data_IF_493095344561
#
_entry.id   IF_493095344561
#
_cell.length_a   1.000
_cell.length_b   1.000
_cell.length_c   1.000
_cell.angle_alpha   90.00
_cell.angle_beta   90.00
_cell.angle_gamma   90.00
#
_symmetry.space_group_name_H-M   'P 1'
#
loop_
_entity.id
_entity.type
_entity.pdbx_description
1 polymer ?
#
# COMPACT_ATOMS: atom_id res chain seq x y z
N UNK A 1 -18.22 5.07 -4.10
CA UNK A 1 -18.27 6.63 -4.25
C UNK A 1 -18.21 7.31 -5.89
N UNK A 2 -18.65 8.89 -5.73
CA UNK A 2 -19.14 9.18 -6.85
C UNK A 2 -17.78 9.83 -7.05
N UNK A 3 -17.54 10.49 -8.21
CA UNK A 3 -16.67 11.05 -9.02
C UNK A 3 -16.38 12.25 -8.06
N UNK A 4 -17.89 13.13 -7.83
CA UNK A 4 -17.74 14.25 -6.76
C UNK A 4 -17.32 14.08 -5.16
N UNK A 5 -17.53 12.77 -5.05
CA UNK A 5 -17.09 12.46 -3.56
C UNK A 5 -15.98 12.46 -3.54
N UNK A 6 -15.54 11.58 -4.58
CA UNK A 6 -14.14 11.50 -4.17
C UNK A 6 -13.56 12.49 -4.27
N UNK A 7 -13.66 13.78 -5.49
CA UNK A 7 -13.00 15.16 -4.98
C UNK A 7 -13.13 15.92 -3.94
N UNK A 8 -14.11 15.55 -3.51
CA UNK A 8 -13.95 16.15 -2.12
C UNK A 8 -12.92 15.43 -1.00
N UNK A 9 -13.43 14.08 -1.10
CA UNK A 9 -12.28 13.80 0.00
C UNK A 9 -10.95 13.84 -0.67
N UNK A 10 -10.59 13.92 -1.76
CA UNK A 10 -9.06 14.06 -2.31
C UNK A 10 -8.93 15.64 -1.51
N UNK A 11 -9.47 16.33 -1.90
CA UNK A 11 -9.30 17.78 -0.88
C UNK A 11 -9.40 18.09 0.00
N UNK A 12 -10.10 17.29 0.63
CA UNK A 12 -9.85 17.33 2.34
C UNK A 12 -8.52 16.55 3.14
N UNK A 13 -8.34 15.83 2.49
CA UNK A 13 -6.49 15.28 2.62
C UNK A 13 -5.66 16.45 1.88
N UNK A 14 -5.44 16.71 0.74
CA UNK A 14 -4.93 17.89 0.49
C UNK A 14 -4.32 18.56 1.21
N UNK A 15 -5.03 19.55 2.15
CA UNK A 15 -5.36 20.00 2.72
C UNK A 15 -4.19 20.18 4.19
N UNK A 16 -3.64 18.76 4.49
CA UNK A 16 -2.94 18.90 5.45
C UNK A 16 -1.90 17.50 4.28
N UNK A 17 -1.32 17.64 3.11
CA UNK A 17 -0.26 16.57 2.31
C UNK A 17 0.88 17.09 2.53
N UNK A 18 1.19 17.51 3.77
CA UNK A 18 2.97 17.85 4.11
C UNK A 18 2.54 17.16 5.29
N UNK A 19 1.76 16.71 5.95
CA UNK A 19 1.86 15.90 7.20
C UNK A 19 0.17 14.71 6.92
N UNK A 20 0.65 14.34 5.91
CA UNK A 20 0.32 13.07 5.49
C UNK A 20 1.24 11.50 5.15
N UNK A 21 1.29 10.14 5.49
CA UNK A 21 1.84 9.40 5.35
C UNK A 21 1.15 8.31 4.79
N UNK A 22 1.94 8.25 3.59
CA UNK A 22 1.40 7.25 2.36
C UNK A 22 1.69 5.75 2.63
N UNK A 23 1.64 4.61 2.70
CA UNK A 23 1.56 3.12 2.91
C UNK A 23 0.72 2.52 1.73
N UNK A 24 2.21 1.99 0.70
CA UNK A 24 2.11 1.40 0.03
C UNK A 24 2.27 -0.19 -0.27
N UNK A 25 1.59 -1.24 0.87
CA UNK A 25 1.30 -2.26 0.64
C UNK A 25 1.32 -3.06 -1.07
N UNK A 26 2.19 -2.89 -1.47
CA UNK A 26 2.31 -3.81 -3.11
C UNK A 26 2.33 -5.04 -3.11
N UNK A 27 2.52 -5.96 -2.33
CA UNK A 27 1.99 -7.61 -2.46
C UNK A 27 0.64 -7.56 -1.91
N UNK A 28 -0.46 -6.72 -1.42
CA UNK A 28 -1.49 -6.66 -1.53
C UNK A 28 -2.48 -5.79 -2.81
N UNK A 29 -1.67 -4.56 -3.89
CA UNK A 29 -2.40 -4.23 -4.17
C UNK A 29 -2.23 -4.60 -5.67
N UNK A 30 -0.62 -5.75 -5.59
CA UNK A 30 -0.26 -6.42 -6.76
C UNK A 30 -1.73 -7.36 -6.96
N UNK A 31 -2.00 -8.19 -5.72
CA UNK A 31 -2.85 -9.17 -5.57
C UNK A 31 -4.06 -8.66 -5.86
N UNK A 32 -4.75 -7.60 -5.62
CA UNK A 32 -6.20 -7.40 -6.20
C UNK A 32 -6.43 -7.49 -7.82
N UNK A 33 -5.51 -7.25 -8.60
CA UNK A 33 -6.15 -7.38 -9.97
C UNK A 33 -6.23 -8.80 -10.31
N UNK A 34 -6.69 -9.74 -9.42
CA UNK A 34 -7.51 -10.97 -9.44
C UNK A 34 -8.90 -10.86 -9.26
N UNK A 35 -9.33 -10.08 -8.85
CA UNK A 35 -10.59 -9.38 -8.30
C UNK A 35 -10.90 -8.12 -9.47
N UNK A 36 -10.03 -7.23 -9.96
CA UNK A 36 -10.52 -6.33 -10.52
C UNK A 36 -10.44 -6.35 -11.72
N UNK A 37 -9.88 -7.46 -12.30
CA UNK A 37 -9.88 -7.79 -13.78
C UNK A 37 -8.83 -6.36 -14.36
N UNK A 38 -8.48 -5.40 -13.63
CA UNK A 38 -7.46 -4.26 -14.09
C UNK A 38 -6.75 -4.34 -13.18
N UNK A 39 -5.00 -3.74 -13.94
CA UNK A 39 -4.09 -3.43 -13.00
C UNK A 39 -3.93 -2.24 -12.70
N UNK A 40 -3.68 -1.87 -11.17
CA UNK A 40 -3.37 -0.38 -10.71
C UNK A 40 -1.82 -0.45 -10.93
N UNK A 41 -1.88 0.86 -11.87
CA UNK A 41 -0.38 1.38 -12.70
C UNK A 41 0.34 2.20 -11.03
N UNK A 42 1.69 1.83 -11.59
CA UNK A 42 2.14 2.43 -10.13
C UNK A 42 2.44 3.70 -10.68
N UNK A 43 2.55 4.41 -11.84
CA UNK A 43 2.88 5.89 -12.34
C UNK A 43 1.24 6.39 -11.76
N UNK A 44 0.46 5.44 -11.67
CA UNK A 44 -0.88 6.44 -11.33
C UNK A 44 -0.84 6.85 -10.28
N UNK A 45 -0.91 5.64 -9.24
CA UNK A 45 -0.58 5.42 -7.94
C UNK A 45 0.00 7.04 -7.07
N UNK A 46 1.37 7.06 -7.76
CA UNK A 46 2.12 8.01 -7.79
C UNK A 46 1.49 9.19 -8.16
N UNK A 47 0.84 9.70 -8.84
CA UNK A 47 -0.36 10.47 -9.81
C UNK A 47 -1.38 10.98 -8.27
N UNK A 48 -1.98 9.83 -7.80
CA UNK A 48 -2.95 9.81 -6.86
C UNK A 48 -2.33 10.34 -5.66
N UNK A 49 -1.07 10.08 -5.25
CA UNK A 49 -0.29 10.24 -4.18
C UNK A 49 -0.05 11.66 -3.91
N UNK A 50 0.47 11.99 -4.96
CA UNK A 50 1.00 13.28 -4.91
C UNK A 50 -0.53 14.79 -4.66
N UNK A 51 -1.36 14.18 -4.99
CA UNK A 51 -2.47 15.21 -4.91
C UNK A 51 -2.93 15.07 -2.92
N UNK A 52 -2.71 13.62 -2.61
CA UNK A 52 -2.46 14.08 -0.99
C UNK A 52 -1.73 13.82 -0.05
N UNK A 53 -0.20 13.85 -0.98
CA UNK A 53 0.93 13.46 0.19
C UNK A 53 2.30 14.39 -0.25
N UNK A 54 3.15 15.07 0.03
CA UNK A 54 3.79 16.15 -0.16
C UNK A 54 5.34 16.46 0.22
N UNK A 55 5.61 17.11 -0.39
CA UNK A 55 7.10 17.68 0.41
C UNK A 55 8.13 16.50 1.00
N UNK A 56 7.65 15.82 2.28
CA UNK A 56 8.71 14.69 2.98
C UNK A 56 8.38 13.08 2.41
N UNK A 57 9.25 13.42 1.40
CA UNK A 57 9.73 11.78 0.51
C UNK A 57 9.68 10.17 1.34
N UNK A 58 10.09 10.80 2.35
CA UNK A 58 9.81 9.47 3.69
C UNK A 58 8.56 9.25 4.04
N UNK A 59 7.40 9.94 3.72
CA UNK A 59 6.29 9.81 3.92
C UNK A 59 5.62 8.80 3.03
N UNK A 60 5.89 8.74 2.06
CA UNK A 60 5.01 7.95 0.70
C UNK A 60 6.04 7.02 0.64
N UNK A 61 5.62 5.47 1.27
CA UNK A 61 6.37 4.44 1.29
C UNK A 61 6.26 3.25 0.89
N UNK A 62 6.51 2.54 -0.08
CA UNK A 62 6.26 1.55 -1.05
C UNK A 62 7.28 0.44 -0.92
N UNK A 63 6.10 -0.36 -0.53
CA UNK A 63 6.60 -1.92 0.68
C UNK A 63 6.74 -3.27 -0.59
N UNK A 64 7.51 -3.53 -0.76
CA UNK A 64 7.82 -4.55 -1.73
C UNK A 64 9.00 -5.98 -1.78
N UNK A 65 8.67 -7.03 -2.27
CA UNK A 65 9.01 -8.10 -2.09
C UNK A 65 10.51 -8.35 -3.26
N UNK A 66 11.75 -7.99 -2.95
CA UNK A 66 12.73 -8.07 -4.25
C UNK A 66 12.50 -9.50 -4.45
N UNK A 67 12.63 -9.77 -5.84
CA UNK A 67 12.82 -11.28 -6.38
C UNK A 67 14.10 -11.66 -7.20
N UNK A 68 14.66 -12.16 -6.59
CA UNK A 68 15.99 -13.19 -7.58
C UNK A 68 16.20 -13.88 -7.82
N UNK A 69 14.32 -14.20 -7.86
CA UNK A 69 14.20 -16.21 -8.62
C UNK A 69 15.03 -17.20 -7.15
N UNK A 70 14.79 -18.68 -7.33
CA UNK A 70 14.69 -19.21 -6.58
C UNK A 70 15.80 -19.77 -5.55
N UNK A 71 16.86 -19.32 -6.28
CA UNK A 71 18.47 -19.61 -6.10
C UNK A 71 18.75 -18.85 -4.74
N UNK A 72 19.03 -19.29 -3.93
CA UNK A 72 19.03 -18.13 -3.09
C UNK A 72 20.79 -16.98 -2.78
N UNK A 73 21.24 -18.14 -3.40
CA UNK A 73 22.78 -16.99 -3.92
C UNK A 73 22.47 -16.36 -5.01
N UNK A 74 21.51 -16.19 -5.77
CA UNK A 74 21.08 -15.24 -7.03
C UNK A 74 21.65 -13.94 -6.23
N UNK A 75 22.49 -13.06 -7.09
CA UNK A 75 22.54 -11.72 -6.76
C UNK A 75 22.34 -10.46 -7.51
N UNK A 76 21.31 -11.37 -9.08
CA UNK A 76 20.92 -10.80 -9.75
C UNK A 76 19.20 -10.46 -9.49
N UNK A 77 18.92 -9.44 -9.28
CA UNK A 77 17.05 -9.27 -9.43
C UNK A 77 16.27 -9.65 -10.83
N UNK A 78 15.49 -10.24 -10.62
CA UNK A 78 14.77 -10.39 -11.91
C UNK A 78 14.62 -9.26 -12.87
N UNK A 79 14.62 -8.98 -13.56
CA UNK A 79 13.89 -7.98 -14.69
C UNK A 79 12.62 -7.27 -14.40
N UNK A 80 11.73 -7.91 -13.77
CA UNK A 80 10.02 -7.29 -13.29
C UNK A 80 10.36 -6.60 -12.29
N UNK A 81 11.19 -7.38 -10.96
CA UNK A 81 11.63 -6.78 -9.81
C UNK A 81 12.40 -5.70 -10.06
N UNK A 82 13.09 -5.10 -10.83
CA UNK A 82 14.14 -4.04 -10.99
C UNK A 82 13.05 -3.01 -11.42
N UNK A 83 11.88 -3.07 -12.81
CA UNK A 83 10.95 -2.51 -13.29
C UNK A 83 10.10 -2.16 -11.92
N UNK A 84 9.49 -2.44 -11.11
CA UNK A 84 8.75 -2.47 -10.14
C UNK A 84 9.20 -1.36 -9.33
N UNK A 85 10.73 -1.69 -8.63
CA UNK A 85 11.80 -1.08 -7.89
C UNK A 85 11.28 0.86 -8.86
N UNK A 86 12.21 0.14 -9.89
CA UNK A 86 12.35 1.93 -10.34
C UNK A 86 11.15 2.31 -11.20
N UNK A 87 9.74 1.75 -10.94
CA UNK A 87 8.37 2.74 -11.38
C UNK A 87 8.21 3.59 -10.37
N UNK A 88 8.41 2.66 -9.23
CA UNK A 88 8.21 3.62 -7.54
C UNK A 88 8.86 4.47 -7.48
N UNK A 89 9.73 4.22 -7.48
CA UNK A 89 11.04 5.31 -7.32
C UNK A 89 10.62 6.74 -8.32
N UNK A 90 10.56 6.38 -9.49
CA UNK A 90 10.27 7.13 -10.82
C UNK A 90 8.67 7.89 -10.20
N UNK A 91 8.11 7.56 -9.57
CA UNK A 91 6.80 7.99 -9.34
C UNK A 91 6.94 8.17 -7.84
N UNK A 92 8.28 8.90 -7.47
CA UNK A 92 8.34 9.69 -6.07
C UNK A 92 8.11 8.80 -4.73
N UNK A 93 7.85 7.39 -4.94
CA UNK A 93 8.10 6.43 -3.46
C UNK A 93 9.68 6.55 -2.66
N UNK A 94 9.15 6.32 -2.06
CA UNK A 94 10.22 5.91 -0.80
C UNK A 94 10.20 4.17 -0.75
N UNK A 95 11.04 3.52 -1.06
CA UNK A 95 10.99 1.76 -1.32
C UNK A 95 11.71 1.54 -0.32
N UNK A 96 10.95 0.73 0.33
CA UNK A 96 11.31 -0.34 1.49
C UNK A 96 11.16 -1.68 1.07
N UNK A 97 12.27 -2.42 0.76
CA UNK A 97 12.23 -3.60 0.25
C UNK A 97 12.84 -4.68 1.46
N UNK A 98 12.67 -6.42 0.99
CA UNK A 98 13.28 -7.14 1.65
C UNK A 98 13.15 -8.31 0.72
N UNK A 99 14.13 -9.14 0.50
CA UNK A 99 13.92 -10.15 -0.40
C UNK A 99 12.56 -11.09 -0.30
N UNK A 100 12.33 -12.26 -1.04
CA UNK A 100 11.33 -12.94 -1.31
C UNK A 100 12.02 -13.99 -0.88
N UNK A 101 11.68 -14.60 -0.24
CA UNK A 101 11.74 -16.16 0.24
C UNK A 101 11.19 -17.45 -0.74
N UNK A 102 11.86 -18.11 -1.16
CA UNK A 102 11.92 -19.90 -1.47
C UNK A 102 11.52 -20.48 -0.54
N UNK A 103 10.33 -21.32 -0.63
CA UNK A 103 10.40 -22.45 0.44
C UNK A 103 9.46 -23.70 -0.16
N UNK A 104 11.00 -24.63 -0.35
CA UNK A 104 10.30 -25.90 -1.01
C UNK A 104 9.05 -25.97 -0.54
N UNK A 105 7.72 -26.57 -1.11
CA UNK A 105 6.51 -27.13 -1.36
C UNK A 105 5.86 -28.45 -2.65
N UNK A 106 6.37 -29.03 -2.42
CA UNK A 106 5.16 -29.98 -3.61
C UNK A 106 4.26 -30.26 -4.03
N UNK A 107 3.62 -29.06 -3.17
CA UNK A 107 2.21 -29.18 -3.09
C UNK A 107 1.85 -27.97 -4.49
N UNK A 108 2.51 -26.87 -4.98
CA UNK A 108 3.17 -26.36 -5.80
C UNK A 108 3.71 -26.64 -6.99
N UNK A 109 2.92 -26.80 -8.10
CA UNK A 109 3.63 -26.82 -9.59
C UNK A 109 4.79 -26.67 -10.06
N UNK A 110 5.16 -25.33 -9.35
CA UNK A 110 6.52 -24.75 -9.13
C UNK A 110 7.30 -25.43 -8.26
N UNK A 111 7.20 -26.44 -7.26
CA UNK A 111 8.15 -27.05 -6.22
C UNK A 111 8.42 -26.31 -5.33
N UNK A 112 7.59 -24.65 -5.25
CA UNK A 112 8.44 -23.74 -3.94
C UNK A 112 6.97 -22.94 -3.72
N UNK A 113 6.97 -22.33 -2.65
CA UNK A 113 5.77 -20.94 -2.39
C UNK A 113 6.64 -19.67 -2.18
N UNK A 114 6.43 -18.61 -2.93
CA UNK A 114 6.77 -17.44 -2.37
C UNK A 114 6.81 -16.76 -1.25
N UNK A 115 7.56 -16.55 -0.12
CA UNK A 115 6.86 -15.63 1.05
C UNK A 115 7.82 -14.33 1.09
N UNK A 116 7.16 -13.13 1.18
CA UNK A 116 7.94 -11.90 1.90
C UNK A 116 6.54 -11.07 2.32
N UNK A 117 6.63 -11.18 3.67
CA UNK A 117 5.73 -9.88 4.24
C UNK A 117 6.84 -9.08 4.52
N UNK A 118 6.31 -7.50 4.84
CA UNK A 118 7.15 -6.23 4.93
C UNK A 118 5.82 -5.79 6.34
N UNK A 119 4.79 -6.42 7.34
CA UNK A 119 3.93 -5.73 8.19
C UNK A 119 4.57 -4.97 8.78
N UNK A 120 5.66 -6.01 9.46
CA UNK A 120 6.59 -5.38 10.69
C UNK A 120 7.20 -3.90 10.24
N UNK A 121 7.53 -4.26 9.24
CA UNK A 121 8.52 -2.79 8.52
C UNK A 121 7.19 -1.66 8.27
N UNK A 122 6.12 -2.18 7.73
CA UNK A 122 5.28 -0.69 7.65
C UNK A 122 4.72 -0.50 9.54
N UNK A 123 4.73 -1.24 10.34
CA UNK A 123 4.24 -1.00 11.31
C UNK A 123 5.72 0.13 11.95
N UNK A 124 6.46 -0.62 12.09
CA UNK A 124 7.75 -0.09 13.01
C UNK A 124 7.57 1.69 12.40
N UNK A 125 7.48 1.59 10.90
CA UNK A 125 7.75 2.83 10.24
C UNK A 125 6.26 3.94 10.40
N UNK A 126 4.94 3.41 10.56
CA UNK A 126 3.84 4.36 10.82
C UNK A 126 4.12 4.75 12.39
N UNK A 127 4.95 3.81 13.03
CA UNK A 127 5.19 4.36 14.94
C UNK A 127 6.50 5.53 14.99
N UNK A 128 7.51 5.22 13.89
CA UNK A 128 8.84 5.96 13.70
C UNK A 128 8.68 7.69 13.56
N UNK A 129 7.74 7.59 12.38
CA UNK A 129 7.25 8.52 12.37
C UNK A 129 6.18 9.24 12.33
N UNK A 130 5.77 9.15 13.40
CA UNK A 130 4.65 9.56 14.45
C UNK A 130 4.65 11.10 14.39
N UNK A 131 5.56 11.98 14.62
CA UNK A 131 5.60 13.42 14.64
C UNK A 131 5.60 13.86 13.52
N UNK A 132 5.45 13.20 12.42
CA UNK A 132 6.27 13.38 11.17
C UNK A 132 4.67 14.01 10.04
N UNK A 133 3.49 13.00 10.87
CA UNK A 133 2.10 13.00 10.09
C UNK A 133 1.10 13.20 11.05
N UNK A 134 0.19 13.43 10.82
CA UNK A 134 -1.12 13.47 11.20
C UNK A 134 -2.18 12.52 10.80
N UNK A 135 -2.26 12.34 9.62
CA UNK A 135 -2.87 11.24 9.00
C UNK A 135 -2.28 9.99 8.10
N UNK A 136 -2.77 8.94 8.35
CA UNK A 136 -1.81 7.79 7.54
C UNK A 136 -3.29 7.30 6.30
N UNK A 137 -2.54 7.36 5.45
CA UNK A 137 -3.60 6.26 4.43
C UNK A 137 -2.78 5.12 4.01
N UNK A 138 -3.27 4.40 4.27
CA UNK A 138 -2.66 2.88 3.82
C UNK A 138 -3.54 1.94 2.63
N UNK A 139 -2.56 1.74 1.69
CA UNK A 139 -3.33 0.98 1.05
C UNK A 139 -2.73 -0.49 0.96
N UNK A 140 -3.88 -1.28 1.94
CA UNK A 140 -3.64 -2.43 1.75
C UNK A 140 -5.11 -3.21 2.36
N UNK A 141 -5.04 -4.46 2.54
CA UNK A 141 -6.61 -4.83 2.45
C UNK A 141 -6.18 -5.82 3.63
N UNK A 142 -5.05 -6.10 4.76
CA UNK A 142 -4.30 -7.27 5.11
C UNK A 142 -5.20 -7.06 6.21
N UNK A 143 -5.60 -7.57 7.23
CA UNK A 143 -6.15 -7.68 8.53
C UNK A 143 -5.36 -7.21 9.81
N UNK A 144 -3.75 -7.94 9.69
CA UNK A 144 -3.00 -8.08 10.70
C UNK A 144 -2.48 -6.42 10.83
N UNK A 145 -2.66 -5.36 9.56
CA UNK A 145 -2.46 -3.96 9.80
C UNK A 145 -3.63 -3.25 11.04
N UNK A 146 -4.68 -4.01 10.87
CA UNK A 146 -5.56 -3.60 12.45
C UNK A 146 -5.07 -3.23 13.48
N UNK A 147 -4.30 -3.55 14.14
CA UNK A 147 -3.21 -3.82 14.88
C UNK A 147 -2.46 -2.53 15.32
N UNK A 148 -1.81 -1.75 14.30
CA UNK A 148 -0.87 -0.91 14.37
C UNK A 148 -1.89 0.30 13.92
N UNK A 149 -3.18 -0.14 13.22
CA UNK A 149 -3.94 1.33 13.15
C UNK A 149 -4.93 1.49 14.88
N UNK A 150 -4.76 0.30 15.52
CA UNK A 150 -5.41 0.81 17.00
C UNK A 150 -4.41 1.80 17.51
N UNK A 151 -3.37 0.78 17.79
CA UNK A 151 -1.72 1.87 18.52
C UNK A 151 -1.47 3.01 17.79
N UNK A 152 -1.45 3.62 16.74
CA UNK A 152 -1.49 4.92 16.44
C UNK A 152 -2.48 5.66 16.18
N UNK A 153 -3.84 5.21 16.23
CA UNK A 153 -5.07 6.15 17.03
C UNK A 153 -4.69 6.12 18.34
N UNK A 154 -4.51 4.97 19.29
CA UNK A 154 -4.82 5.20 20.61
C UNK A 154 -3.76 6.43 21.29
N UNK A 155 -2.61 6.35 20.77
CA UNK A 155 -1.65 6.55 21.12
C UNK A 155 -0.76 7.93 21.08
N UNK A 156 -0.92 8.25 19.72
CA UNK A 156 -0.95 9.04 18.86
C UNK A 156 -1.90 9.93 18.04
N UNK A 157 -3.03 9.55 18.46
CA UNK A 157 -4.59 10.39 17.77
C UNK A 157 -4.53 10.42 16.52
N UNK A 158 -3.70 9.65 15.62
CA UNK A 158 -3.89 9.44 14.24
C UNK A 158 -4.97 9.19 13.35
N UNK A 159 -4.91 10.30 12.38
CA UNK A 159 -6.68 10.12 11.27
C UNK A 159 -5.97 8.71 10.42
N UNK A 160 -6.49 7.36 10.29
CA UNK A 160 -6.53 6.58 9.60
C UNK A 160 -7.43 6.14 8.42
N UNK A 161 -6.59 6.38 7.26
CA UNK A 161 -7.69 6.06 5.81
C UNK A 161 -7.11 4.82 5.36
N UNK A 162 -7.98 4.17 4.28
CA UNK A 162 -7.32 2.86 4.19
C UNK A 162 -8.20 2.75 2.81
N UNK A 163 -7.02 1.85 1.86
CA UNK A 163 -7.34 2.07 0.68
C UNK A 163 -7.41 -0.21 0.51
N UNK A 164 -8.54 -0.38 -0.10
CA UNK A 164 -8.58 -1.79 -0.31
C UNK A 164 -9.89 -2.31 -1.48
N UNK A 165 -9.38 -3.38 -2.14
CA UNK A 165 -10.53 -3.86 -3.09
C UNK A 165 -11.25 -4.66 -2.35
N UNK A 166 -13.01 -4.57 -3.15
CA UNK A 166 -14.01 -4.93 -2.45
C UNK A 166 -13.82 -6.73 -2.34
N UNK A 167 -14.18 -7.03 -1.43
CA UNK A 167 -14.02 -8.23 -0.52
C UNK A 167 -12.57 -9.15 -0.71
N UNK A 168 -11.75 -7.86 -0.55
CA UNK A 168 -10.03 -7.92 -0.35
C UNK A 168 -9.89 -7.33 1.10
N UNK A 169 -10.74 -7.08 1.93
CA UNK A 169 -10.31 -6.30 3.20
C UNK A 169 -10.75 -7.39 4.59
N UNK A 170 -9.67 -7.22 4.83
CA UNK A 170 -9.70 -8.37 6.41
C UNK A 170 -10.92 -7.90 7.43
N UNK A 171 -11.90 -9.06 8.23
CA UNK A 171 -12.63 -8.48 9.13
C UNK A 171 -12.27 -7.50 9.73
N UNK A 172 -10.83 -7.62 10.50
CA UNK A 172 -10.21 -6.86 11.83
C UNK A 172 -10.18 -5.46 11.25
N UNK A 173 -10.00 -4.85 9.69
CA UNK A 173 -10.08 -3.45 9.19
C UNK A 173 -11.40 -2.99 9.64
N UNK A 174 -12.87 -3.93 9.28
CA UNK A 174 -13.80 -3.81 9.11
C UNK A 174 -14.51 -3.46 10.46
N UNK A 175 -13.95 -3.44 11.52
CA UNK A 175 -14.33 -4.11 12.70
C UNK A 175 -13.50 -2.73 13.64
N UNK A 176 -12.11 -2.68 12.80
CA UNK A 176 -11.67 -1.09 13.22
C UNK A 176 -12.10 -0.30 13.08
N UNK A 177 -12.91 0.27 11.75
CA UNK A 177 -14.12 1.14 10.89
C UNK A 177 -15.35 1.04 12.02
N UNK A 178 -15.74 0.19 12.80
CA UNK A 178 -17.38 0.16 13.30
C UNK A 178 -16.66 1.15 14.21
N UNK A 179 -15.35 0.97 14.85
CA UNK A 179 -15.04 1.04 16.41
C UNK A 179 -14.54 2.83 16.28
N UNK A 180 -14.52 3.10 15.05
CA UNK A 180 -14.32 4.58 15.03
C UNK A 180 -12.48 4.64 14.53
N UNK A 181 -11.44 3.63 14.89
CA UNK A 181 -10.47 3.64 14.70
C UNK A 181 -10.01 4.02 12.95
N UNK A 182 -10.46 3.62 12.37
CA UNK A 182 -10.14 3.96 10.86
C UNK A 182 -11.50 4.68 10.67
N UNK A 183 -11.27 5.82 9.63
CA UNK A 183 -12.15 7.06 9.79
C UNK A 183 -12.81 6.36 8.88
N UNK A 184 -12.14 5.98 7.72
CA UNK A 184 -12.87 5.44 6.59
C UNK A 184 -12.13 4.34 5.27
N UNK A 185 -12.97 3.33 5.00
CA UNK A 185 -11.96 2.71 4.25
C UNK A 185 -12.98 2.79 2.41
N UNK A 186 -11.64 2.75 1.55
CA UNK A 186 -12.37 3.39 0.35
C UNK A 186 -11.76 2.48 -0.53
N UNK A 187 -12.48 2.23 -1.85
CA UNK A 187 -12.61 0.86 -2.79
C UNK A 187 -11.84 1.72 -3.55
N UNK A 188 -11.04 1.11 -4.38
CA UNK A 188 -9.95 0.70 -5.42
C UNK A 188 -10.78 1.21 -6.79
N UNK A 189 -11.68 0.24 -6.88
CA UNK A 189 -12.85 0.34 -8.18
C UNK A 189 -13.49 1.39 -8.24
N UNK A 190 -13.57 2.12 -7.30
CA UNK A 190 -14.12 3.94 -7.25
C UNK A 190 -13.35 4.37 -7.79
N UNK A 191 -11.98 4.52 -7.76
CA UNK A 191 -10.91 5.02 -8.24
C UNK A 191 -10.04 4.35 -9.81
N UNK A 192 -11.17 3.44 -10.64
CA UNK A 192 -10.33 2.89 -11.52
C UNK A 192 -9.65 3.68 -12.57
N UNK A 193 -10.73 5.04 -12.39
CA UNK A 193 -11.08 6.01 -13.81
C UNK A 193 -9.00 6.55 -13.46
N UNK A 194 -8.69 6.87 -12.30
CA UNK A 194 -7.22 7.48 -11.70
C UNK A 194 -6.22 6.54 -11.89
N UNK A 195 -6.97 4.85 -11.33
CA UNK A 195 -5.28 4.16 -11.13
C UNK A 195 -5.31 3.18 -11.95
N UNK A 196 -6.21 2.63 -12.87
CA UNK A 196 -6.14 1.84 -14.34
C UNK A 196 -5.05 2.27 -14.86
N UNK A 197 -4.00 1.05 -15.06
CA UNK A 197 -2.59 1.20 -15.80
C UNK A 197 -2.97 1.59 -17.14
N UNK A 198 -4.28 0.91 -17.42
CA UNK A 198 -4.00 1.19 -19.68
C UNK A 198 -4.98 1.81 -20.05
N UNK A 199 -5.41 2.96 -18.79
CA UNK A 199 -6.07 4.58 -19.57
C UNK A 199 -4.58 5.09 -19.81
N UNK A 200 -5.29 6.08 -20.70
CA UNK A 200 -4.46 7.21 -21.09
C UNK A 200 -4.83 8.48 -20.09
N UNK A 201 -3.98 8.58 -19.44
CA UNK A 201 -4.08 10.06 -18.78
C UNK A 201 -4.44 10.82 -19.42
#
# INVERSE_FOLDING_TARGET
MDHKQIKVFINQLAKTKDRNIVIIDFANVDRWEDSLKWKIGIKKLGQLVSNIAYGKKFLRRFYYGEDYGPKDKSIKMTKWSEQIIMSAKYSAFEVVSKRVKYIPDDKYATGFIKKCNLDIEMAVDLIREKDNYDAAIIFSGDGDLAYVCQYIHDEFKKSIYLFGARNHVGKELIDAKSKGIIKDILFVEDFEYRLNLNRNS
#
